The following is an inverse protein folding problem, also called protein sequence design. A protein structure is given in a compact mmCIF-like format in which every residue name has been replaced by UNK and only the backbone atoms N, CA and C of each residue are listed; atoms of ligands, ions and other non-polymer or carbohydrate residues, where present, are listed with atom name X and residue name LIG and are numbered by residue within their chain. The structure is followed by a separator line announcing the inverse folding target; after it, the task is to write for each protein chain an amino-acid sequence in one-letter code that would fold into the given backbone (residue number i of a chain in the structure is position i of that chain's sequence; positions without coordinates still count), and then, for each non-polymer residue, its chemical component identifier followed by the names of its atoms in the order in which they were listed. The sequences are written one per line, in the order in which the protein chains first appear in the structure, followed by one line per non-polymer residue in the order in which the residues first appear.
data_IF_136610516839
#
_entry.id   IF_136610516839
#
_cell.length_a   1.000
_cell.length_b   1.000
_cell.length_c   1.000
_cell.angle_alpha   90.00
_cell.angle_beta   90.00
_cell.angle_gamma   90.00
#
_symmetry.space_group_name_H-M   'P 1'
#
loop_
_entity.id
_entity.type
_entity.pdbx_description
1 polymer ?
#
# COMPACT_ATOMS: atom_id res chain seq x y z
N UNK A 1 35.00 9.63 -0.72
CA UNK A 1 34.73 10.93 -2.44
C UNK A 1 33.36 11.31 -1.98
N UNK A 2 33.04 12.52 -2.15
CA UNK A 2 32.24 12.91 -1.90
C UNK A 2 31.44 13.23 -3.30
N UNK A 3 30.45 12.56 -3.62
CA UNK A 3 29.18 12.57 -4.90
C UNK A 3 29.51 14.23 -5.25
N UNK A 4 29.63 14.41 -6.55
CA UNK A 4 29.32 15.68 -6.77
C UNK A 4 27.62 16.00 -6.30
N UNK A 5 27.52 17.43 -6.02
CA UNK A 5 25.91 17.50 -5.42
C UNK A 5 25.57 17.91 -6.82
N UNK A 6 24.24 17.35 -7.07
CA UNK A 6 23.71 17.34 -8.12
C UNK A 6 23.48 19.36 -8.30
N UNK A 7 23.54 19.87 -9.53
CA UNK A 7 24.05 21.15 -9.42
C UNK A 7 23.17 22.17 -10.29
N UNK A 8 21.95 21.51 -9.92
CA UNK A 8 20.43 22.98 -10.20
C UNK A 8 19.69 22.49 -9.44
N UNK A 9 18.73 23.19 -8.93
CA UNK A 9 17.75 22.49 -7.93
C UNK A 9 16.54 22.87 -9.01
N UNK A 10 16.64 21.69 -9.62
CA UNK A 10 15.47 20.91 -10.62
C UNK A 10 14.13 20.72 -9.65
N UNK A 11 12.95 21.43 -9.76
CA UNK A 11 11.73 21.51 -9.48
C UNK A 11 11.30 20.09 -9.93
N UNK A 12 11.17 18.69 -9.28
CA UNK A 12 10.51 18.07 -9.99
C UNK A 12 9.26 17.61 -9.67
N UNK A 13 8.15 17.65 -10.05
CA UNK A 13 6.92 17.16 -9.63
C UNK A 13 6.20 15.95 -10.34
N UNK A 14 7.45 14.96 -10.47
CA UNK A 14 6.88 13.52 -11.60
C UNK A 14 5.99 12.43 -10.17
N UNK A 15 6.80 12.83 -9.21
CA UNK A 15 6.16 11.87 -8.12
C UNK A 15 6.50 11.75 -6.87
N UNK A 16 6.07 11.67 -5.40
CA UNK A 16 6.45 11.41 -4.39
C UNK A 16 7.24 10.46 -3.86
N UNK A 17 7.21 9.30 -5.09
CA UNK A 17 8.52 8.65 -4.75
C UNK A 17 10.31 9.24 -4.98
N UNK A 18 10.24 10.50 -5.11
CA UNK A 18 11.14 11.06 -5.59
C UNK A 18 11.94 11.91 -4.23
N UNK A 19 11.34 11.73 -3.25
CA UNK A 19 11.50 11.75 -2.10
C UNK A 19 12.94 11.11 -1.56
N UNK A 20 13.59 12.20 -0.44
CA UNK A 20 14.66 11.42 0.07
C UNK A 20 14.73 11.61 1.49
N UNK A 21 15.84 10.63 2.24
CA UNK A 21 15.86 10.27 3.62
C UNK A 21 15.86 12.01 4.19
N UNK A 22 15.81 12.37 5.14
CA UNK A 22 16.18 13.18 5.96
C UNK A 22 17.23 13.09 6.61
N UNK A 23 18.21 13.89 7.21
CA UNK A 23 19.38 13.73 8.02
C UNK A 23 19.19 12.79 8.99
N UNK A 24 17.93 13.96 10.16
CA UNK A 24 17.96 13.11 11.39
C UNK A 24 17.07 11.70 10.93
N UNK A 25 16.11 11.06 10.03
CA UNK A 25 15.65 10.12 9.52
C UNK A 25 16.97 8.86 8.80
N UNK A 26 17.99 9.51 8.66
CA UNK A 26 19.70 8.86 8.45
C UNK A 26 20.58 8.58 9.52
N UNK A 27 20.29 9.66 10.62
CA UNK A 27 20.34 9.25 12.13
C UNK A 27 19.99 8.24 12.81
N UNK A 28 18.66 7.93 12.82
CA UNK A 28 17.88 7.07 13.08
C UNK A 28 18.37 5.74 12.47
N UNK A 29 18.54 5.67 11.50
CA UNK A 29 19.10 4.32 10.36
C UNK A 29 20.29 3.98 11.19
N UNK A 30 20.81 4.60 11.46
CA UNK A 30 22.48 4.54 11.83
C UNK A 30 22.80 3.63 13.22
N UNK A 31 21.81 4.71 13.97
CA UNK A 31 21.40 3.67 15.47
C UNK A 31 20.88 2.65 15.49
N UNK A 32 20.17 2.27 14.79
CA UNK A 32 19.13 1.30 14.67
C UNK A 32 19.45 -0.48 15.33
N UNK A 33 19.09 -0.83 15.75
CA UNK A 33 19.28 -2.59 16.85
C UNK A 33 18.83 -3.08 15.95
N UNK A 34 19.77 -3.65 15.19
CA UNK A 34 19.99 -4.94 13.86
C UNK A 34 19.93 -6.63 14.55
N UNK A 35 19.09 -7.30 14.09
CA UNK A 35 19.08 -8.81 13.89
C UNK A 35 18.99 -9.27 12.61
N UNK A 36 18.87 -10.90 12.62
CA UNK A 36 18.06 -10.94 11.30
C UNK A 36 16.81 -11.84 11.07
N UNK A 37 15.94 -10.95 9.98
CA UNK A 37 14.70 -10.58 9.81
C UNK A 37 14.45 -12.18 9.70
N UNK A 38 15.27 -13.06 8.47
CA UNK A 38 15.12 -14.32 8.13
C UNK A 38 14.67 -15.29 9.81
N UNK A 39 15.35 -15.26 10.95
CA UNK A 39 14.75 -15.94 12.02
C UNK A 39 14.30 -15.20 12.85
N UNK A 40 13.68 -13.97 12.74
CA UNK A 40 12.84 -12.85 13.65
C UNK A 40 13.41 -12.48 14.51
N UNK A 41 14.65 -12.33 14.15
CA UNK A 41 16.01 -11.30 15.33
C UNK A 41 15.87 -10.05 15.30
N UNK A 42 15.69 -9.50 14.27
CA UNK A 42 16.18 -7.77 14.51
C UNK A 42 14.90 -7.52 14.93
N UNK A 43 15.08 -6.78 16.45
CA UNK A 43 14.48 -5.93 17.17
C UNK A 43 13.64 -4.93 16.85
N UNK A 44 13.91 -3.51 15.60
CA UNK A 44 13.35 -2.99 15.06
C UNK A 44 12.39 -3.26 13.97
N UNK A 45 12.48 -4.55 12.96
CA UNK A 45 11.56 -4.08 12.07
C UNK A 45 10.13 -4.89 12.75
N UNK A 46 10.69 -5.68 13.98
CA UNK A 46 9.57 -6.52 14.79
C UNK A 46 8.90 -5.52 15.19
N UNK A 47 9.54 -4.48 16.01
CA UNK A 47 8.43 -3.16 17.06
C UNK A 47 8.29 -2.96 15.96
N UNK A 48 8.22 -2.13 14.39
CA UNK A 48 7.62 -1.77 13.55
C UNK A 48 6.69 -2.22 12.89
N UNK A 49 6.56 -3.94 12.36
CA UNK A 49 5.41 -4.52 12.32
C UNK A 49 4.71 -4.22 12.94
N UNK A 50 4.77 -5.10 14.49
CA UNK A 50 3.57 -4.53 15.61
C UNK A 50 2.90 -3.15 15.72
N UNK A 51 3.72 -2.04 15.51
CA UNK A 51 3.28 -1.16 15.71
C UNK A 51 2.50 -0.68 14.51
N UNK A 52 2.72 -1.27 13.28
CA UNK A 52 2.21 -0.32 12.17
C UNK A 52 0.73 -1.43 11.66
N UNK A 53 0.65 -2.62 12.45
CA UNK A 53 -0.25 -3.31 12.82
C UNK A 53 -1.34 -2.92 13.72
N UNK A 54 -0.88 -2.49 14.58
CA UNK A 54 -1.87 -2.05 15.57
C UNK A 54 -2.72 -0.65 15.15
N UNK A 55 -1.30 0.55 14.59
CA UNK A 55 -2.13 1.44 14.20
C UNK A 55 -3.46 0.92 12.97
N UNK A 56 -3.05 0.11 12.19
CA UNK A 56 -4.01 -0.52 10.93
C UNK A 56 -5.37 -1.07 11.32
N UNK A 57 -4.98 -1.65 12.51
CA UNK A 57 -6.06 -2.39 13.22
C UNK A 57 -6.02 -3.55 12.74
N UNK A 58 -4.79 -4.50 13.01
CA UNK A 58 -4.94 -5.80 11.94
C UNK A 58 -4.09 -6.83 13.25
N UNK A 59 -4.27 -8.10 13.23
CA UNK A 59 -3.35 -9.21 13.67
C UNK A 59 -1.54 -8.69 13.71
N UNK A 60 -1.53 -8.38 12.44
CA UNK A 60 -0.14 -8.35 12.05
C UNK A 60 0.56 -8.18 11.45
N UNK A 61 1.81 -7.33 10.75
CA UNK A 61 2.34 -6.78 9.73
C UNK A 61 3.59 -7.52 9.17
N UNK A 62 3.69 -7.53 8.01
CA UNK A 62 4.99 -7.66 6.94
C UNK A 62 5.76 -6.60 6.82
N UNK A 63 6.96 -6.57 6.62
CA UNK A 63 7.63 -5.45 6.30
C UNK A 63 8.39 -6.03 4.69
N UNK A 64 8.15 -5.20 3.76
CA UNK A 64 8.47 -5.64 2.61
C UNK A 64 9.55 -4.82 1.97
N UNK A 65 10.37 -4.89 0.92
CA UNK A 65 10.69 -4.19 0.23
C UNK A 65 10.26 -2.93 -0.68
N UNK A 66 9.13 -3.59 -1.17
CA UNK A 66 8.31 -2.26 -2.46
C UNK A 66 6.98 -2.69 -1.98
N UNK A 67 6.33 -1.38 -2.20
CA UNK A 67 4.81 -1.92 -2.35
C UNK A 67 4.21 -2.88 -3.39
N UNK A 68 4.98 -3.05 -3.93
CA UNK A 68 4.63 -3.67 -5.38
C UNK A 68 4.83 -5.13 -4.91
N UNK A 69 5.54 -5.70 -4.04
CA UNK A 69 5.59 -6.86 -3.26
C UNK A 69 4.33 -7.00 -2.42
N UNK A 70 4.09 -5.87 -1.65
CA UNK A 70 2.78 -5.72 -0.79
C UNK A 70 1.80 -6.57 -1.37
N UNK A 71 1.15 -5.48 -2.02
CA UNK A 71 0.31 -5.90 -3.13
C UNK A 71 0.20 -7.16 -3.89
N UNK A 72 1.40 -7.67 -4.16
CA UNK A 72 1.38 -8.98 -4.83
C UNK A 72 1.08 -9.94 -3.92
N UNK A 73 1.83 -9.87 -2.49
CA UNK A 73 1.72 -11.02 -1.57
C UNK A 73 0.10 -10.65 -0.74
N UNK A 74 -0.22 -9.66 -0.36
CA UNK A 74 -1.56 -9.39 -0.12
C UNK A 74 -2.70 -9.97 -1.12
N UNK A 75 -2.91 -9.96 -2.94
CA UNK A 75 -3.61 -10.33 -3.05
C UNK A 75 -2.99 -11.76 -3.23
N UNK A 76 -2.10 -12.57 -3.19
CA UNK A 76 -1.77 -13.62 -3.02
C UNK A 76 -2.40 -14.70 -1.76
N UNK A 77 -2.16 -14.26 -1.11
CA UNK A 77 -3.06 -14.73 -0.08
C UNK A 77 -4.63 -14.79 0.47
N UNK A 78 -5.24 -14.28 -0.83
CA UNK A 78 -6.66 -13.93 -1.09
C UNK A 78 -7.26 -14.71 -2.40
N UNK A 79 -5.99 -14.78 -3.31
CA UNK A 79 -6.82 -15.48 -4.68
C UNK A 79 -5.92 -16.60 -4.96
N UNK A 80 -6.54 -17.91 -5.33
CA UNK A 80 -5.78 -18.47 -5.97
C UNK A 80 -5.14 -18.91 -7.57
N UNK A 81 -4.27 -19.80 -7.98
CA UNK A 81 -3.81 -19.58 -9.16
C UNK A 81 -5.69 -20.56 -9.94
N UNK A 82 -5.17 -19.24 -11.35
CA UNK A 82 -6.52 -19.82 -12.25
C UNK A 82 -7.75 -18.67 -11.60
N UNK A 83 -7.97 -18.42 -10.42
CA UNK A 83 -8.71 -17.39 -10.28
C UNK A 83 -8.73 -16.07 -10.61
N UNK A 84 -9.86 -15.19 -10.18
CA UNK A 84 -9.40 -13.67 -10.43
C UNK A 84 -9.80 -12.62 -9.40
N UNK A 85 -8.67 -11.81 -9.64
CA UNK A 85 -9.26 -10.12 -8.54
C UNK A 85 -9.41 -9.26 -9.58
N UNK A 86 -11.11 -8.64 -9.28
CA UNK A 86 -11.38 -7.31 -9.31
C UNK A 86 -10.91 -5.93 -8.89
N UNK A 87 -10.41 -5.01 -10.00
CA UNK A 87 -9.78 -3.83 -9.31
C UNK A 87 -10.28 -3.09 -10.76
N UNK A 88 -10.10 -1.44 -10.47
CA UNK A 88 -10.49 -0.35 -11.08
C UNK A 88 -9.14 -0.54 -12.09
N UNK A 89 -9.76 0.16 -13.55
CA UNK A 89 -8.80 0.01 -14.52
C UNK A 89 -7.41 0.50 -14.84
N UNK A 90 -7.45 1.65 -13.66
CA UNK A 90 -6.21 2.18 -14.02
C UNK A 90 -5.51 2.06 -12.30
N UNK A 91 -5.79 1.07 -11.92
CA UNK A 91 -5.62 0.80 -10.58
C UNK A 91 -4.09 0.75 -10.76
N UNK A 92 -2.98 0.71 -9.12
CA UNK A 92 -1.85 0.73 -9.56
C UNK A 92 -1.04 -1.08 -9.98
N UNK A 93 -2.05 -1.94 -9.20
CA UNK A 93 -2.03 -3.28 -9.20
C UNK A 93 -2.49 -4.18 -10.84
N UNK A 94 -3.23 -3.09 -11.59
CA UNK A 94 -3.42 -3.38 -13.00
C UNK A 94 -2.45 -3.12 -13.98
N UNK A 95 -1.80 -1.89 -13.41
CA UNK A 95 -1.30 -1.06 -14.74
C UNK A 95 0.03 -0.75 -14.43
N UNK A 96 0.59 -0.40 -13.33
CA UNK A 96 1.79 -0.48 -12.97
C UNK A 96 2.81 -1.38 -12.30
N UNK A 97 2.54 -2.54 -12.03
CA UNK A 97 3.45 -3.95 -11.24
C UNK A 97 3.24 -4.72 -12.77
N UNK A 98 3.63 -3.91 -13.92
CA UNK A 98 4.02 -5.00 -14.94
C UNK A 98 3.57 -6.87 -15.20
N UNK A 99 2.57 -6.77 -15.20
CA UNK A 99 1.67 -8.29 -14.85
C UNK A 99 2.22 -8.87 -14.00
N UNK A 100 2.79 -8.78 -12.80
CA UNK A 100 3.41 -9.58 -11.99
C UNK A 100 2.57 -10.66 -11.23
N UNK A 101 1.00 -9.95 -10.91
CA UNK A 101 0.15 -11.07 -10.36
C UNK A 101 -0.07 -12.25 -11.14
N UNK A 102 -0.01 -12.06 -12.55
CA UNK A 102 -0.18 -12.94 -13.76
C UNK A 102 1.00 -13.73 -13.28
N UNK A 103 2.18 -13.25 -13.46
CA UNK A 103 3.48 -13.84 -14.13
C UNK A 103 3.35 -14.58 -12.68
N UNK A 104 3.58 -14.39 -11.78
CA UNK A 104 4.28 -14.74 -10.58
C UNK A 104 3.19 -15.46 -9.85
N UNK A 105 2.06 -15.40 -9.34
CA UNK A 105 0.94 -15.90 -9.31
C UNK A 105 -0.17 -16.68 -9.97
N UNK A 106 0.05 -16.26 -11.44
CA UNK A 106 -1.42 -16.85 -12.25
C UNK A 106 -2.57 -16.22 -11.77
N UNK A 107 -2.55 -15.73 -11.47
CA UNK A 107 -4.31 -14.57 -10.59
C UNK A 107 -4.89 -13.69 -12.12
N UNK A 108 -6.04 -13.72 -12.97
CA UNK A 108 -6.36 -13.14 -13.97
C UNK A 108 -6.67 -12.00 -13.36
N UNK A 109 -6.75 -10.94 -13.88
CA UNK A 109 -7.11 -9.27 -13.44
C UNK A 109 -7.87 -8.87 -14.04
N UNK A 110 -9.67 -8.69 -13.49
CA UNK A 110 -10.45 -7.69 -14.36
C UNK A 110 -10.97 -6.79 -13.99
N UNK A 111 -11.21 -6.19 -14.72
CA UNK A 111 -11.33 -4.45 -14.14
C UNK A 111 -12.50 -3.79 -14.63
N UNK A 112 -13.34 -2.80 -13.47
CA UNK A 112 -13.97 -1.71 -13.96
C UNK A 112 -13.31 -0.36 -14.41
N UNK A 113 -14.25 0.12 -15.10
CA UNK A 113 -14.37 1.54 -15.14
C UNK A 113 -14.58 2.57 -14.39
N UNK A 114 -13.97 3.23 -14.02
CA UNK A 114 -14.41 4.36 -13.10
C UNK A 114 -14.23 5.91 -13.20
N UNK A 115 -14.62 7.05 -12.87
CA UNK A 115 -14.50 8.73 -13.45
C UNK A 115 -13.65 8.43 -11.94
N UNK A 116 -12.37 8.81 -11.99
CA UNK A 116 -11.67 9.06 -11.71
C UNK A 116 -11.16 8.06 -10.25
N UNK A 117 -11.04 7.08 -10.55
CA UNK A 117 -10.76 5.67 -10.06
C UNK A 117 -12.13 5.37 -8.44
N UNK A 118 -13.05 6.40 -8.58
CA UNK A 118 -14.13 5.60 -7.94
C UNK A 118 -15.12 5.18 -8.84
N UNK A 119 -15.72 4.20 -8.49
CA UNK A 119 -16.65 3.14 -8.83
C UNK A 119 -18.23 3.65 -7.81
N UNK A 120 -19.12 3.75 -8.78
CA UNK A 120 -19.95 3.30 -7.35
C UNK A 120 -20.32 1.89 -6.46
N UNK A 121 -21.12 1.60 -5.95
CA UNK A 121 -20.86 0.39 -5.31
C UNK A 121 -21.41 -0.89 -6.34
N UNK A 122 -22.92 -0.37 -6.85
CA UNK A 122 -23.48 -1.39 -7.82
C UNK A 122 -22.10 -2.02 -8.89
N UNK A 123 -21.90 -0.75 -10.29
CA UNK A 123 -21.40 -0.87 -11.09
C UNK A 123 -19.51 -2.13 -10.08
N UNK A 124 -19.31 -2.08 -9.06
CA UNK A 124 -18.27 -3.00 -8.33
C UNK A 124 -19.09 -4.29 -8.30
N UNK A 125 -19.98 -4.51 -7.38
CA UNK A 125 -20.55 -5.41 -7.38
C UNK A 125 -21.53 -6.29 -8.23
N UNK A 126 -22.01 -6.01 -9.43
CA UNK A 126 -22.17 -6.86 -10.66
C UNK A 126 -20.96 -7.72 -11.27
N UNK A 127 -20.17 -7.25 -11.41
CA UNK A 127 -19.04 -7.75 -11.86
C UNK A 127 -18.26 -8.53 -10.89
N UNK A 128 -18.75 -8.72 -10.00
CA UNK A 128 -18.11 -10.00 -9.25
C UNK A 128 -19.33 -11.20 -9.60
N UNK A 129 -18.75 -12.05 -10.15
CA UNK A 129 -18.22 -13.92 -10.75
C UNK A 129 -19.17 -14.65 -9.36
N UNK A 130 -20.08 -15.76 -9.52
CA UNK A 130 -19.78 -16.40 -8.82
C UNK A 130 -18.93 -18.08 -9.29
N UNK A 131 -19.00 -18.60 -8.22
CA UNK A 131 -18.07 -19.95 -9.26
C UNK A 131 -19.41 -20.60 -10.13
N UNK A 132 -18.96 -20.74 -11.30
CA UNK A 132 -19.45 -22.07 -12.29
C UNK A 132 -18.50 -22.91 -12.65
N UNK A 133 -19.17 -23.40 -13.51
CA UNK A 133 -18.41 -24.80 -14.14
C UNK A 133 -17.05 -24.17 -15.52
N UNK A 134 -17.90 -22.43 -16.12
CA UNK A 134 -17.54 -22.05 -17.25
C UNK A 134 -16.89 -20.21 -16.78
N UNK A 135 -17.23 -20.01 -16.03
CA UNK A 135 -16.71 -18.61 -15.34
C UNK A 135 -15.30 -18.50 -14.69
N UNK A 136 -14.57 -17.76 -14.55
CA UNK A 136 -13.63 -17.65 -13.67
C UNK A 136 -14.22 -17.11 -12.48
N UNK A 137 -13.80 -17.44 -11.26
CA UNK A 137 -14.88 -17.24 -10.13
C UNK A 137 -13.66 -15.90 -9.43
N UNK A 138 -14.53 -14.81 -9.04
CA UNK A 138 -13.97 -13.63 -8.86
C UNK A 138 -13.64 -13.44 -7.15
N UNK A 139 -12.54 -14.12 -6.94
CA UNK A 139 -11.73 -14.24 -4.95
C UNK A 139 -11.15 -13.40 -4.56
N UNK A 140 -11.23 -12.05 -5.15
CA UNK A 140 -11.32 -11.04 -4.10
C UNK A 140 -11.26 -9.74 -5.32
N UNK A 141 -11.90 -8.08 -4.14
CA UNK A 141 -11.90 -7.32 -5.04
C UNK A 141 -10.65 -6.53 -4.52
N UNK A 142 -10.04 -6.02 -4.83
CA UNK A 142 -8.98 -4.75 -5.05
C UNK A 142 -9.17 -3.14 -4.79
N UNK A 143 -9.31 -2.44 -3.98
CA UNK A 143 -9.03 -1.16 -3.94
C UNK A 143 -7.87 0.00 -3.69
N UNK A 144 -7.82 1.03 -4.12
CA UNK A 144 -6.54 1.89 -3.77
C UNK A 144 -6.93 3.06 -3.20
N UNK A 145 -6.34 3.18 -2.26
CA UNK A 145 -6.87 4.48 -1.52
C UNK A 145 -5.50 5.41 -0.66
N UNK A 146 -5.07 6.66 -1.85
CA UNK A 146 -5.34 7.52 -1.99
C UNK A 146 -5.41 6.52 -4.01
N UNK A 147 -6.28 7.03 -4.70
CA UNK A 147 -6.23 6.10 -5.96
C UNK A 147 -5.04 7.16 -6.86
N UNK A 148 -4.12 6.42 -7.35
CA UNK A 148 -2.58 7.26 -7.70
C UNK A 148 -3.01 7.91 -9.11
N UNK A 149 -3.44 7.01 -10.26
CA UNK A 149 -3.83 7.29 -11.68
C UNK A 149 -5.60 7.89 -11.60
N UNK A 150 -6.32 8.27 -10.55
CA UNK A 150 -7.58 9.28 -10.49
C UNK A 150 -7.15 10.35 -9.96
N UNK A 151 -5.54 10.63 -9.64
CA UNK A 151 -5.66 12.24 -9.47
C UNK A 151 -5.54 12.01 -7.81
N UNK A 152 -5.25 10.97 -6.91
CA UNK A 152 -4.98 11.20 -5.74
C UNK A 152 -6.34 11.34 -4.75
N UNK A 153 -7.87 10.71 -6.07
CA UNK A 153 -8.93 10.71 -5.19
C UNK A 153 -8.96 9.70 -3.89
N UNK A 154 -9.72 10.51 -3.06
CA UNK A 154 -9.86 9.83 -2.09
C UNK A 154 -11.37 8.95 -1.68
N UNK A 155 -11.56 7.69 -1.79
CA UNK A 155 -13.18 6.82 -1.52
C UNK A 155 -13.60 7.25 -0.06
N UNK A 156 -14.89 7.84 -0.10
CA UNK A 156 -16.01 7.97 0.82
C UNK A 156 -15.78 6.66 2.15
N UNK A 157 -15.58 7.00 3.01
CA UNK A 157 -15.53 5.82 4.06
C UNK A 157 -16.58 5.03 4.07
N UNK A 158 -18.08 5.90 3.33
CA UNK A 158 -19.68 5.06 3.55
C UNK A 158 -18.92 4.06 2.50
N UNK A 159 -18.54 4.79 1.38
CA UNK A 159 -18.45 3.62 0.03
C UNK A 159 -17.67 2.50 0.42
N UNK A 160 -16.79 2.57 0.87
CA UNK A 160 -15.41 1.27 1.28
C UNK A 160 -16.38 0.43 2.21
N UNK A 161 -17.28 0.67 3.15
CA UNK A 161 -18.02 0.02 3.72
C UNK A 161 -19.42 -0.70 3.49
N UNK A 162 -20.03 -0.07 2.24
CA UNK A 162 -20.61 -0.54 1.81
C UNK A 162 -20.45 -1.88 0.44
N UNK A 163 -19.34 -1.29 -0.14
CA UNK A 163 -18.59 -2.93 -0.61
C UNK A 163 -17.46 -3.61 0.51
N UNK A 164 -16.90 -3.53 1.18
CA UNK A 164 -16.75 -4.41 2.01
C UNK A 164 -17.96 -5.09 2.52
N UNK A 165 -18.70 -4.80 3.10
CA UNK A 165 -20.16 -5.25 3.15
C UNK A 165 -20.57 -6.70 3.13
N UNK A 166 -21.03 -6.17 1.25
CA UNK A 166 -21.10 -6.76 -0.12
C UNK A 166 -20.22 -7.76 -0.28
N UNK A 167 -19.19 -7.74 -0.18
CA UNK A 167 -18.16 -8.92 -0.56
C UNK A 167 -17.93 -9.60 0.40
N UNK A 168 -18.10 -9.26 1.75
CA UNK A 168 -18.29 -10.39 3.17
C UNK A 168 -19.45 -11.32 2.97
N UNK A 169 -20.94 -10.52 2.47
CA UNK A 169 -21.54 -11.56 2.31
C UNK A 169 -21.72 -12.46 1.19
N UNK A 170 -21.03 -12.19 0.45
CA UNK A 170 -20.68 -13.10 -1.17
C UNK A 170 -19.23 -13.88 -0.46
N UNK A 171 -18.72 -13.91 -0.05
CA UNK A 171 -17.17 -14.47 0.47
C UNK A 171 -15.78 -14.42 0.09
N UNK A 172 -16.11 -12.84 -0.81
CA UNK A 172 -15.18 -12.52 -1.78
C UNK A 172 -14.38 -12.11 -0.70
N UNK A 173 -12.97 -11.85 -0.93
CA UNK A 173 -11.57 -11.67 -0.46
C UNK A 173 -11.83 -9.98 -0.50
N UNK A 174 -11.02 -8.97 0.12
CA UNK A 174 -10.93 -7.77 -0.14
C UNK A 174 -9.20 -7.15 0.38
N UNK A 175 -9.06 -6.64 -0.81
CA UNK A 175 -7.74 -6.10 -0.51
C UNK A 175 -7.07 -4.17 -0.83
N UNK A 176 -6.75 -3.77 -0.13
CA UNK A 176 -6.57 -2.45 0.16
C UNK A 176 -5.09 -2.28 -0.50
N UNK A 177 -4.78 -1.55 -1.68
CA UNK A 177 -3.71 -0.97 -1.93
C UNK A 177 -3.62 0.60 -1.45
N UNK A 178 -2.92 0.95 -0.19
CA UNK A 178 -2.93 1.93 0.91
C UNK A 178 -1.82 2.53 0.72
N UNK A 179 -1.15 2.70 -0.47
CA UNK A 179 0.32 3.10 -0.31
C UNK A 179 0.16 4.58 -0.04
N UNK A 180 -0.42 5.22 -0.18
CA UNK A 180 -0.74 6.41 0.42
C UNK A 180 -1.98 6.80 1.66
N UNK A 181 -2.13 5.69 2.04
CA UNK A 181 -3.73 5.83 3.17
C UNK A 181 -2.83 7.15 4.15
N UNK A 182 -2.00 7.25 4.36
CA UNK A 182 -1.42 8.35 5.00
C UNK A 182 -2.09 9.49 4.92
N UNK A 183 -1.93 9.97 3.55
CA UNK A 183 -2.58 11.51 2.66
C UNK A 183 -4.21 11.22 2.80
N UNK A 184 -4.45 10.33 2.87
CA UNK A 184 -6.38 9.86 2.65
C UNK A 184 -6.80 9.84 4.02
N UNK A 185 -5.74 9.63 5.32
CA UNK A 185 -6.52 9.52 6.50
C UNK A 185 -5.97 11.61 6.94
N UNK A 186 -4.78 12.02 6.58
CA UNK A 186 -4.78 13.69 6.85
C UNK A 186 -5.63 14.84 6.20
N UNK A 187 -6.16 14.21 5.17
CA UNK A 187 -7.04 14.82 3.92
C UNK A 187 -8.55 14.95 4.39
N UNK A 188 -8.97 13.64 4.90
CA UNK A 188 -10.35 13.35 5.47
C UNK A 188 -10.84 13.40 6.61
N UNK A 189 -9.41 13.39 7.52
CA UNK A 189 -9.66 13.43 8.98
C UNK A 189 -10.44 11.65 9.52
N UNK A 190 -10.11 11.20 8.74
CA UNK A 190 -10.46 9.48 9.21
C UNK A 190 -9.38 8.27 9.62
N UNK A 191 -9.36 7.95 11.17
CA UNK A 191 -8.37 7.07 11.26
C UNK A 191 -7.61 6.11 10.47
N UNK A 192 -6.74 5.36 10.22
CA UNK A 192 -6.48 4.59 9.79
C UNK A 192 -6.90 3.07 9.32
N UNK A 193 -7.22 2.94 10.81
CA UNK A 193 -7.95 1.88 11.18
C UNK A 193 -9.40 1.93 11.01
N UNK A 194 -10.08 2.67 10.79
CA UNK A 194 -11.16 2.68 9.97
C UNK A 194 -11.55 2.35 8.64
N UNK A 195 -10.68 2.67 7.91
CA UNK A 195 -10.34 2.10 6.43
C UNK A 195 -9.42 0.84 6.42
N UNK A 196 -8.61 0.81 7.20
CA UNK A 196 -8.14 -0.30 7.15
C UNK A 196 -8.97 -1.75 7.79
N UNK A 197 -9.69 -1.62 8.75
CA UNK A 197 -10.42 -2.62 8.92
C UNK A 197 -11.68 -3.23 8.31
N UNK A 198 -11.52 -2.72 7.04
CA UNK A 198 -12.71 -3.20 5.97
C UNK A 198 -12.27 -3.94 5.56
N UNK A 199 -10.72 -4.16 5.20
CA UNK A 199 -9.58 -5.10 4.53
C UNK A 199 -9.27 -6.31 4.86
N UNK A 200 -9.77 -7.07 4.46
CA UNK A 200 -8.51 -8.63 5.14
C UNK A 200 -6.91 -8.64 4.57
N UNK A 201 -6.82 -7.62 3.83
CA UNK A 201 -5.30 -7.37 3.53
C UNK A 201 -5.35 -5.68 3.13
N UNK A 202 -4.29 -5.40 3.77
CA UNK A 202 -4.02 -4.18 3.53
C UNK A 202 -2.49 -3.89 3.57
N UNK A 203 -1.51 -2.82 2.30
CA UNK A 203 -0.55 -2.70 1.86
C UNK A 203 -0.15 -1.00 2.06
N UNK A 204 0.62 -0.52 3.09
CA UNK A 204 0.99 0.88 3.37
C UNK A 204 2.56 1.19 2.80
N UNK A 205 2.53 2.18 2.32
CA UNK A 205 4.23 2.51 1.50
C UNK A 205 4.72 3.78 2.30
N UNK A 206 5.55 3.57 3.06
CA UNK A 206 6.76 4.48 3.77
C UNK A 206 7.65 5.01 2.89
N UNK A 207 8.06 4.31 1.39
CA UNK A 207 9.11 5.12 0.38
C UNK A 207 7.93 6.67 -0.25
N UNK A 208 7.40 6.88 -0.13
CA UNK A 208 6.79 8.32 -0.76
C UNK A 208 6.58 9.58 -0.31
N UNK A 209 5.53 10.01 0.22
CA UNK A 209 5.56 11.08 0.92
C UNK A 209 6.05 11.04 2.36
N UNK A 210 6.10 9.86 2.69
CA UNK A 210 6.92 9.62 3.98
C UNK A 210 8.10 9.78 3.83
N UNK A 211 8.96 9.32 3.11
CA UNK A 211 10.37 9.73 3.04
C UNK A 211 11.25 8.92 3.15
N UNK A 212 10.75 7.51 3.51
CA UNK A 212 11.69 6.53 3.69
C UNK A 212 12.47 6.23 2.20
N UNK A 213 13.44 5.78 2.53
CA UNK A 213 14.55 5.36 1.50
C UNK A 213 13.74 4.04 0.75
N UNK A 214 12.77 3.23 1.26
CA UNK A 214 12.29 1.79 0.77
C UNK A 214 11.82 1.90 1.94
N UNK A 215 10.67 0.50 1.73
CA UNK A 215 10.37 -0.48 2.17
C UNK A 215 8.45 0.15 2.01
N UNK A 216 8.00 -1.10 2.96
CA UNK A 216 5.97 -0.79 2.53
C UNK A 216 6.16 -2.10 4.05
N UNK A 217 4.53 -2.01 4.87
CA UNK A 217 4.04 -2.65 5.21
C UNK A 217 2.73 -3.46 4.86
N UNK A 218 2.69 -4.66 4.54
CA UNK A 218 1.69 -5.22 4.51
C UNK A 218 1.28 -5.89 5.95
N UNK A 219 -0.22 -5.79 6.19
CA UNK A 219 -1.01 -6.17 7.48
C UNK A 219 -2.07 -7.00 6.76
N UNK A 220 -2.26 -8.11 7.75
CA UNK A 220 -3.58 -9.07 7.64
C UNK A 220 -3.72 -9.86 9.07
N UNK A 221 -4.52 -10.65 8.61
CA UNK A 221 -4.79 -11.92 9.77
C UNK A 221 -3.13 -12.45 10.06
N UNK A 222 -2.77 -12.97 11.49
CA UNK A 222 -1.74 -13.55 11.72
C UNK A 222 -1.10 -14.69 10.67
N UNK A 223 -2.05 -15.65 10.51
CA UNK A 223 -1.96 -16.87 9.26
C UNK A 223 -1.95 -16.37 8.09
N UNK A 224 -2.99 -15.10 7.42
CA UNK A 224 -1.97 -14.33 6.26
C UNK A 224 -0.50 -14.00 6.33
N UNK A 225 -0.32 -13.04 7.03
CA UNK A 225 1.01 -12.77 7.51
C UNK A 225 2.28 -13.69 7.04
N UNK A 226 1.90 -14.96 8.26
CA UNK A 226 2.60 -16.15 8.33
C UNK A 226 2.72 -16.94 6.94
N UNK A 227 1.86 -17.00 5.92
CA UNK A 227 1.96 -17.25 4.40
C UNK A 227 2.30 -16.38 3.54
N UNK A 228 2.21 -14.83 3.64
CA UNK A 228 3.08 -13.75 2.95
C UNK A 228 4.08 -13.94 3.24
N UNK A 229 5.07 -14.21 4.98
CA UNK A 229 6.65 -14.56 4.78
C UNK A 229 7.24 -15.37 3.94
N UNK A 230 6.68 -16.70 4.30
CA UNK A 230 7.11 -17.80 3.12
C UNK A 230 7.32 -17.25 1.90
N UNK A 231 6.40 -16.49 1.54
CA UNK A 231 6.28 -16.66 -0.27
C UNK A 231 7.42 -15.10 -0.39
N UNK A 232 7.28 -13.81 0.47
CA UNK A 232 8.35 -13.10 0.32
C UNK A 232 9.64 -13.55 0.39
N UNK A 233 10.14 -14.25 1.29
CA UNK A 233 11.58 -15.33 0.57
C UNK A 233 11.35 -16.00 -0.20
N UNK A 234 10.42 -16.66 -0.85
CA UNK A 234 10.74 -17.06 -2.06
C UNK A 234 10.77 -15.81 -3.56
N UNK A 235 10.43 -14.66 -3.27
CA UNK A 235 10.68 -13.76 -4.15
C UNK A 235 11.67 -12.99 -4.21
N UNK A 236 12.41 -13.46 -2.98
CA UNK A 236 13.94 -12.66 -2.78
C UNK A 236 13.61 -11.59 -1.59
N UNK A 237 12.59 -11.58 -1.48
CA UNK A 237 12.01 -9.86 -0.54
C UNK A 237 12.43 -10.85 0.74
N UNK A 238 12.90 -11.50 1.23
CA UNK A 238 13.73 -11.90 2.97
C UNK A 238 15.07 -10.89 3.36
N UNK A 239 15.28 -9.80 3.26
CA UNK A 239 16.20 -9.31 3.98
C UNK A 239 17.10 -9.55 5.24
N UNK A 240 18.11 -9.50 5.53
CA UNK A 240 18.95 -10.07 7.01
C UNK A 240 18.66 -8.89 7.75
N UNK A 241 19.40 -7.58 7.92
CA UNK A 241 19.66 -6.93 9.39
C UNK A 241 18.31 -5.50 8.65
N UNK A 242 17.31 -5.92 8.16
CA UNK A 242 16.17 -5.05 7.62
C UNK A 242 16.02 -3.96 8.49
N UNK A 243 16.19 -4.07 10.19
CA UNK A 243 16.18 -2.89 11.01
C UNK A 243 17.02 -1.31 10.73
N UNK A 244 17.92 -1.39 9.59
CA UNK A 244 18.35 -0.07 9.35
C UNK A 244 17.73 0.36 8.51
N UNK A 245 16.87 -0.18 7.88
CA UNK A 245 15.93 0.56 6.80
C UNK A 245 14.44 0.65 7.73
N UNK A 246 14.09 -0.19 8.01
CA UNK A 246 12.49 -0.06 9.46
C UNK A 246 12.65 1.00 10.30
N UNK A 247 13.87 1.62 10.90
CA UNK A 247 14.09 2.50 11.43
C UNK A 247 13.92 3.83 10.64
N UNK A 248 13.99 4.01 10.01
CA UNK A 248 13.51 5.51 8.58
C UNK A 248 12.30 5.36 8.41
N UNK A 249 11.42 4.01 8.39
CA UNK A 249 10.19 4.30 8.01
C UNK A 249 9.44 4.28 9.75
N UNK A 250 10.12 3.83 10.72
CA UNK A 250 9.64 4.57 12.41
C UNK A 250 9.74 5.88 12.79
N UNK A 251 10.77 6.29 12.05
CA UNK A 251 11.11 7.71 12.39
C UNK A 251 9.96 8.68 11.57
N UNK A 252 9.14 8.22 10.12
CA UNK A 252 8.74 8.56 8.81
C UNK A 252 7.07 9.08 10.09
N UNK A 253 7.03 7.80 10.63
CA UNK A 253 5.66 7.59 11.57
C UNK A 253 5.65 8.70 12.50
N UNK A 254 6.39 8.92 13.08
CA UNK A 254 6.86 9.96 14.59
C UNK A 254 6.76 11.32 13.65
N UNK A 255 7.15 11.98 12.31
CA UNK A 255 7.41 12.88 12.24
C UNK A 255 7.16 13.50 11.22
N UNK A 256 6.76 11.87 10.18
CA UNK A 256 6.15 13.14 8.76
C UNK A 256 4.78 12.71 8.28
N UNK A 257 3.98 11.59 9.12
CA UNK A 257 2.64 11.74 8.82
C UNK A 257 1.97 12.91 8.81
N UNK A 258 1.82 13.62 10.22
CA UNK A 258 1.28 14.92 10.31
C UNK A 258 1.72 15.84 9.30
N UNK A 259 2.82 15.96 8.81
CA UNK A 259 3.69 17.04 7.91
C UNK A 259 2.91 16.82 6.54
N UNK A 260 2.43 16.25 6.08
CA UNK A 260 1.58 15.87 4.83
C UNK A 260 0.65 16.81 4.43
N UNK A 261 0.11 17.44 5.80
CA UNK A 261 -0.96 18.42 5.74
C UNK A 261 0.10 19.77 4.67
N UNK A 262 1.02 19.44 4.82
CA UNK A 262 1.56 21.04 4.30
C UNK A 262 2.30 20.78 2.85
N UNK A 263 2.21 19.32 2.37
CA UNK A 263 2.02 19.08 0.51
C UNK A 263 1.09 18.99 0.49
N UNK A 264 -0.20 18.72 0.77
CA UNK A 264 -1.31 18.92 0.88
C UNK A 264 -1.93 20.68 0.52
N UNK A 265 -1.81 21.47 1.10
CA UNK A 265 -1.84 22.79 1.15
C UNK A 265 -0.97 23.55 -0.31
N UNK A 266 0.37 22.70 -0.17
CA UNK A 266 1.21 23.29 -1.34
C UNK A 266 0.46 23.10 -2.67
N UNK A 267 0.22 21.66 -2.78
CA UNK A 267 -0.42 21.09 -3.80
C UNK A 267 -1.67 21.56 -4.73
N UNK A 268 -2.69 22.45 -3.53
CA UNK A 268 -3.71 22.99 -3.63
C UNK A 268 -3.32 24.79 -4.40
N UNK A 269 -2.27 25.37 -3.48
CA UNK A 269 -1.83 26.68 -4.09
C UNK A 269 -1.22 26.56 -5.50
N UNK A 270 -0.52 25.09 -6.05
CA UNK A 270 0.29 24.99 -7.23
C UNK A 270 -1.02 24.84 -8.08
N UNK A 271 -1.99 24.02 -7.36
CA UNK A 271 -3.40 23.89 -8.36
C UNK A 271 -4.05 25.30 -8.82
N UNK A 272 -4.55 25.88 -7.85
CA UNK A 272 -5.21 27.35 -7.70
C UNK A 272 -4.16 28.35 -9.00
N UNK A 273 -3.04 28.27 -8.88
CA UNK A 273 -2.43 29.50 -9.54
C UNK A 273 -2.25 28.91 -10.96
N UNK A 274 -2.42 27.90 -11.69
CA UNK A 274 -2.21 27.19 -12.42
C UNK A 274 -3.83 27.11 -13.42
N UNK A 275 -4.81 27.16 -12.69
CA UNK A 275 -5.79 27.65 -13.18
C UNK A 275 -6.65 28.64 -13.44
N UNK A 276 -5.67 29.97 -12.78
CA UNK A 276 -6.05 31.35 -13.13
C UNK A 276 -5.54 31.73 -14.63
N UNK A 277 -4.60 30.55 -15.62
CA UNK A 277 -4.00 31.38 -16.63
C UNK A 277 -4.82 30.24 -17.54
#
# INVERSE_FOLDING_TARGET
MKLPALSDPTIDLRSDTLTTPTPAMREAMLDALVGDDVYGEDPTVNALEARVAELLGHEAGLFVPTGSMGNLLGVWTLVRRGEEVLCDAQAHIARAELGAHAVLHGVTMRTWTSAHGVADTDSVLEQIAAPTPYLVHTAAVAMENTHNFGGGTIHPLEHLREVSAACRERGVGLHLDGARLWNAHIAAGVPLAEYARLFDTVNVCFSKGLGAPVGSMLVASRERIERARVQRKRLGGGMRQIGLLAAAADYALDHHVARLAEDHANAAAFAAAVAEK
#
